data_IF_251822195777
#
_entry.id   IF_251822195777
#
_cell.length_a   1.000
_cell.length_b   1.000
_cell.length_c   1.000
_cell.angle_alpha   90.00
_cell.angle_beta   90.00
_cell.angle_gamma   90.00
#
_symmetry.space_group_name_H-M   'P 1'
#
loop_
_entity.id
_entity.type
_entity.pdbx_description
1 polymer ?
#
# COMPACT_ATOMS: atom_id res chain seq x y z
N UNK A 1 -8.99 7.60 0.21
CA UNK A 1 -9.24 7.43 0.99
C UNK A 1 -9.49 5.81 1.19
N UNK A 2 -9.71 5.09 2.59
CA UNK A 2 -10.19 3.76 2.95
C UNK A 2 -11.28 3.69 3.19
N UNK A 3 -12.14 2.94 2.30
CA UNK A 3 -13.84 2.35 2.37
C UNK A 3 -13.74 1.50 3.31
N UNK A 4 -14.79 1.97 4.41
CA UNK A 4 -15.49 1.07 5.22
C UNK A 4 -16.32 0.18 4.21
N UNK A 5 -16.45 -1.28 4.64
CA UNK A 5 -17.80 -2.05 3.72
C UNK A 5 -19.20 -1.51 3.76
N UNK A 6 -19.80 -0.70 4.57
CA UNK A 6 -20.60 -0.16 4.79
C UNK A 6 -20.81 1.73 4.53
N UNK A 7 -19.68 2.27 3.91
CA UNK A 7 -19.27 3.31 3.49
C UNK A 7 -19.65 3.44 1.65
N UNK A 8 -20.67 4.59 1.42
CA UNK A 8 -21.12 4.93 0.19
C UNK A 8 -19.64 5.76 -0.87
N UNK A 9 -19.25 5.15 -1.84
CA UNK A 9 -18.19 5.98 -2.53
C UNK A 9 -18.81 7.30 -3.24
N UNK A 10 -20.24 7.48 -3.31
CA UNK A 10 -20.50 8.87 -3.58
C UNK A 10 -20.05 10.22 -2.64
N UNK A 11 -20.13 9.75 -1.31
CA UNK A 11 -19.73 10.44 -0.18
C UNK A 11 -18.71 10.09 0.66
N UNK A 12 -17.75 9.86 0.35
CA UNK A 12 -15.63 9.77 0.95
C UNK A 12 -16.01 10.73 2.01
N UNK A 13 -16.13 11.90 1.72
CA UNK A 13 -15.86 12.97 2.66
C UNK A 13 -16.36 12.63 4.39
N UNK A 14 -17.57 11.58 3.97
CA UNK A 14 -18.92 11.31 5.46
C UNK A 14 -18.76 9.82 5.82
N UNK A 15 -18.59 9.73 4.57
CA UNK A 15 -18.22 7.73 5.07
C UNK A 15 -17.18 7.13 4.60
N UNK A 16 -15.91 7.41 4.41
CA UNK A 16 -15.18 7.13 3.77
C UNK A 16 -13.71 7.45 5.03
N UNK A 17 -12.74 6.73 5.19
CA UNK A 17 -11.29 7.36 6.47
C UNK A 17 -10.30 8.00 5.26
N UNK A 18 -10.45 9.17 5.57
CA UNK A 18 -9.34 9.69 4.82
C UNK A 18 -7.59 8.99 5.19
N UNK A 19 -6.74 8.90 3.63
CA UNK A 19 -5.27 8.07 3.63
C UNK A 19 -4.44 9.35 4.71
N UNK A 20 -5.15 10.34 4.65
CA UNK A 20 -4.11 11.41 4.91
C UNK A 20 -4.17 11.51 6.56
N UNK A 21 -5.13 11.59 6.73
CA UNK A 21 -5.42 11.78 8.64
C UNK A 21 -4.96 10.35 9.04
N UNK A 22 -4.88 9.19 8.50
CA UNK A 22 -3.96 7.90 9.06
C UNK A 22 -2.75 8.40 9.22
N UNK A 23 -1.78 8.61 8.29
CA UNK A 23 -0.56 8.89 7.93
C UNK A 23 0.07 9.69 9.10
N UNK A 24 -0.54 11.16 9.54
CA UNK A 24 -1.01 12.25 10.19
C UNK A 24 -0.92 11.57 11.79
N UNK A 25 -1.99 10.64 11.76
CA UNK A 25 -2.28 10.15 13.08
C UNK A 25 -0.98 8.92 13.64
N UNK A 26 -0.33 8.23 12.39
CA UNK A 26 0.78 7.59 12.69
C UNK A 26 1.55 7.98 13.28
N UNK A 27 2.65 9.35 11.90
CA UNK A 27 3.16 10.31 12.26
C UNK A 27 3.64 10.84 13.87
N UNK A 28 2.39 10.72 14.43
CA UNK A 28 2.10 11.73 15.99
C UNK A 28 2.94 10.49 16.58
N UNK A 29 2.73 9.27 16.22
CA UNK A 29 3.10 8.61 17.47
C UNK A 29 4.52 8.28 18.32
N UNK A 30 4.36 8.14 18.98
CA UNK A 30 6.30 8.08 20.05
C UNK A 30 6.56 6.48 19.41
N UNK A 31 6.63 6.32 18.08
CA UNK A 31 7.07 4.96 17.64
C UNK A 31 8.85 5.43 16.88
N UNK A 32 9.40 4.23 17.58
CA UNK A 32 10.68 4.88 16.57
C UNK A 32 10.61 4.24 15.25
N UNK A 33 9.75 3.39 14.77
CA UNK A 33 9.51 3.17 13.50
C UNK A 33 7.77 3.12 12.85
N UNK A 34 7.64 2.95 11.67
CA UNK A 34 6.39 3.16 11.70
C UNK A 34 6.50 2.10 9.90
N UNK A 35 5.91 0.95 9.88
CA UNK A 35 5.60 0.32 8.65
C UNK A 35 4.29 0.22 8.43
N UNK A 36 3.62 0.74 6.88
CA UNK A 36 2.25 0.57 7.03
C UNK A 36 2.33 -0.38 5.33
N UNK A 37 1.61 -1.53 5.36
CA UNK A 37 1.51 -2.29 4.13
C UNK A 37 0.41 -1.71 3.84
N UNK A 38 -0.50 -1.70 2.78
CA UNK A 38 -1.38 -0.86 2.13
C UNK A 38 -2.37 -1.77 1.01
N UNK A 39 -3.07 -3.13 0.92
CA UNK A 39 -3.16 -3.66 0.20
C UNK A 39 -4.59 -3.10 -0.15
N UNK A 40 -4.54 -2.25 -1.50
CA UNK A 40 -5.91 -1.04 -1.71
C UNK A 40 -5.82 -1.08 -2.76
N UNK A 41 -6.99 -1.19 -3.59
CA UNK A 41 -6.60 0.11 -5.26
C UNK A 41 -6.99 1.15 -5.11
N UNK A 42 -5.97 1.92 -5.42
CA UNK A 42 -5.94 3.61 -5.47
C UNK A 42 -6.20 3.97 -6.58
N UNK A 43 -6.83 3.01 -8.01
CA UNK A 43 -7.31 4.05 -9.08
C UNK A 43 -8.73 4.31 -9.22
N UNK A 44 -9.46 3.78 -8.48
CA UNK A 44 -10.68 4.05 -8.79
C UNK A 44 -11.12 2.80 -10.05
N UNK A 45 -10.28 2.50 -10.79
CA UNK A 45 -10.61 1.31 -11.77
C UNK A 45 -10.73 -0.09 -11.04
N UNK A 46 -11.67 -0.56 -11.67
CA UNK A 46 -12.07 -2.07 -11.19
C UNK A 46 -13.10 -1.90 -10.31
N UNK A 47 -13.55 -3.10 -10.36
CA UNK A 47 -15.05 -3.47 -9.22
C UNK A 47 -14.91 -3.22 -7.47
N UNK A 48 -14.02 -3.20 -7.15
CA UNK A 48 -13.21 -3.23 -5.51
C UNK A 48 -12.81 -1.33 -5.47
N UNK A 49 -13.21 -0.79 -6.42
CA UNK A 49 -12.28 0.93 -6.69
C UNK A 49 -13.29 1.32 -6.41
N UNK A 50 -13.07 3.00 -6.05
CA UNK A 50 -14.21 3.74 -5.49
C UNK A 50 -14.21 4.95 -6.26
N UNK A 51 -13.26 5.53 -6.78
CA UNK A 51 -12.68 6.61 -7.21
C UNK A 51 -13.96 7.14 -8.56
N UNK A 52 -14.75 7.91 -8.88
CA UNK A 52 -15.28 8.80 -9.47
C UNK A 52 -14.48 8.09 -11.15
N UNK A 53 -15.43 8.00 -11.75
CA UNK A 53 -14.82 7.88 -13.25
C UNK A 53 -14.26 9.00 -13.72
N UNK A 54 -12.98 9.47 -14.24
CA UNK A 54 -12.26 10.54 -14.75
C UNK A 54 -11.70 11.22 -13.25
N UNK A 55 -11.48 11.05 -12.35
CA UNK A 55 -10.36 11.70 -10.94
C UNK A 55 -9.28 10.68 -10.72
N UNK A 56 -8.08 11.22 -11.17
CA UNK A 56 -6.79 10.43 -10.96
C UNK A 56 -6.17 10.33 -9.80
N UNK A 57 -5.73 9.54 -8.90
CA UNK A 57 -4.82 10.12 -7.43
C UNK A 57 -4.11 10.44 -7.77
N UNK A 58 -3.85 11.71 -6.97
CA UNK A 58 -3.21 12.62 -6.63
C UNK A 58 -1.56 12.41 -5.50
N UNK A 59 -1.86 11.19 -5.42
CA UNK A 59 -0.76 10.28 -3.97
C UNK A 59 0.24 10.04 -4.31
N UNK A 60 1.46 11.27 -5.18
CA UNK A 60 2.57 10.82 -5.49
C UNK A 60 3.82 11.27 -4.47
N UNK A 61 3.16 12.32 -3.46
CA UNK A 61 3.80 12.82 -2.49
C UNK A 61 3.29 12.71 -1.02
N UNK A 62 3.62 11.92 -0.25
CA UNK A 62 2.83 11.80 1.13
C UNK A 62 3.63 13.17 1.44
N UNK A 63 2.39 14.31 1.53
CA UNK A 63 2.23 15.52 2.56
C UNK A 63 2.55 14.94 3.96
N UNK A 64 3.25 14.60 4.41
CA UNK A 64 3.39 14.08 6.01
C UNK A 64 3.73 15.05 7.21
N UNK A 65 3.41 16.47 6.71
CA UNK A 65 2.82 17.49 7.52
C UNK A 65 3.52 18.13 8.45
N UNK A 66 5.49 18.34 7.93
CA UNK A 66 5.88 19.17 9.42
C UNK A 66 6.68 18.69 10.55
N UNK A 67 6.14 17.63 10.88
CA UNK A 67 6.90 17.60 12.33
C UNK A 67 7.18 16.33 12.21
N UNK A 68 8.37 15.77 11.97
CA UNK A 68 9.37 14.94 12.75
C UNK A 68 9.25 14.05 11.26
N UNK A 69 9.87 14.53 10.53
CA UNK A 69 9.82 13.63 8.90
C UNK A 69 11.07 12.41 9.26
N UNK A 70 10.65 11.26 8.66
CA UNK A 70 11.60 10.37 8.74
C UNK A 70 11.45 9.08 9.09
N UNK A 71 10.01 8.95 9.88
CA UNK A 71 9.76 7.26 9.76
C UNK A 71 8.82 6.65 10.03
N UNK A 72 7.92 6.96 9.12
CA UNK A 72 6.65 6.40 8.41
C UNK A 72 7.41 6.00 6.98
N UNK A 73 7.23 4.88 7.14
CA UNK A 73 7.49 3.68 5.36
C UNK A 73 6.10 3.54 5.25
N UNK A 74 5.78 3.28 3.64
CA UNK A 74 4.46 2.69 3.38
C UNK A 74 4.63 2.01 1.76
N UNK A 75 4.33 0.86 2.45
CA UNK A 75 4.77 -0.53 0.86
C UNK A 75 3.13 -0.70 0.23
N UNK A 76 3.16 0.31 -0.28
CA UNK A 76 1.16 0.16 -1.04
C UNK A 76 1.21 -0.75 -2.83
N UNK A 77 0.06 -1.58 -2.75
CA UNK A 77 0.06 -2.46 -3.35
C UNK A 77 -0.04 -2.67 -5.22
N UNK A 78 -0.35 -1.16 -5.01
CA UNK A 78 -0.16 -0.72 -6.90
C UNK A 78 -0.03 0.54 -6.82
N UNK A 79 0.33 1.32 -8.18
CA UNK A 79 0.49 2.23 -8.14
C UNK A 79 -1.09 3.23 -8.25
N UNK A 80 -1.38 4.38 -8.73
CA UNK A 80 -2.30 5.29 -8.61
C UNK A 80 -3.04 4.63 -9.96
N UNK A 81 -2.95 4.58 -10.95
CA UNK A 81 -3.89 4.18 -11.98
C UNK A 81 -3.67 2.13 -12.55
N UNK A 82 -3.36 1.48 -11.35
CA UNK A 82 -3.37 0.50 -11.42
C UNK A 82 -4.74 -0.41 -10.76
N UNK A 83 -4.64 -1.65 -10.79
CA UNK A 83 -5.62 -3.00 -9.76
C UNK A 83 -5.11 -3.71 -9.31
N UNK A 84 -5.68 -4.35 -7.92
CA UNK A 84 -4.62 -5.39 -7.34
C UNK A 84 -5.46 -6.58 -7.72
N UNK A 85 -4.78 -7.34 -8.19
CA UNK A 85 -5.31 -9.08 -8.11
C UNK A 85 -5.10 -9.69 -7.04
N UNK A 86 -6.03 -10.77 -7.28
CA UNK A 86 -6.19 -12.13 -6.48
C UNK A 86 -4.85 -13.03 -6.55
N UNK A 87 -4.91 -14.03 -5.47
CA UNK A 87 -3.95 -15.44 -5.73
C UNK A 87 -4.87 -16.12 -5.19
N UNK A 88 -6.08 -16.95 -6.13
CA UNK A 88 -6.88 -17.28 -5.73
C UNK A 88 -6.28 -18.52 -5.26
N UNK A 89 -5.78 -19.48 -5.96
CA UNK A 89 -5.39 -20.56 -5.47
C UNK A 89 -5.14 -20.48 -4.10
N UNK A 90 -4.42 -19.60 -3.07
CA UNK A 90 -3.59 -19.21 -2.19
C UNK A 90 -4.68 -18.46 -1.02
N UNK A 91 -6.20 -17.81 -1.82
CA UNK A 91 -6.84 -17.28 -0.89
C UNK A 91 -6.45 -16.19 -0.32
N UNK A 92 -5.99 -15.25 -0.57
CA UNK A 92 -4.45 -13.43 -0.52
C UNK A 92 -4.63 -12.99 -1.81
N UNK A 93 -4.68 -11.37 -1.73
CA UNK A 93 -4.38 -10.58 -2.24
C UNK A 93 -3.13 -10.58 -2.65
N UNK A 94 -2.80 -10.70 -3.98
CA UNK A 94 -1.72 -10.69 -4.97
C UNK A 94 -0.25 -10.36 -4.05
N UNK A 95 -0.50 -9.24 -3.59
CA UNK A 95 0.37 -8.35 -2.99
C UNK A 95 0.57 -8.71 -1.22
N UNK A 96 -0.15 -9.05 -0.79
CA UNK A 96 -0.70 -9.88 0.85
C UNK A 96 0.14 -10.91 0.29
N UNK A 97 -0.48 -11.86 -0.64
CA UNK A 97 0.63 -13.62 -0.32
C UNK A 97 2.03 -13.02 -1.17
N UNK A 98 2.65 -12.50 -1.68
CA UNK A 98 4.05 -11.90 -2.03
C UNK A 98 5.00 -11.87 -0.55
N UNK A 99 4.06 -10.46 0.29
CA UNK A 99 4.42 -9.96 0.95
C UNK A 99 4.59 -11.07 2.13
N UNK A 100 4.04 -11.76 2.93
CA UNK A 100 3.67 -12.92 3.59
C UNK A 100 4.71 -13.57 3.15
N UNK A 101 5.11 -14.01 1.82
CA UNK A 101 6.42 -15.81 1.40
C UNK A 101 7.66 -14.31 1.93
N UNK A 102 7.68 -13.29 1.38
CA UNK A 102 8.51 -12.55 1.47
C UNK A 102 9.41 -12.40 2.76
N UNK A 103 8.54 -11.97 3.76
CA UNK A 103 8.80 -11.80 5.29
C UNK A 103 9.08 -12.94 5.67
N UNK A 104 8.38 -14.42 5.41
CA UNK A 104 8.67 -15.42 5.84
C UNK A 104 10.15 -16.34 5.27
N UNK A 105 10.53 -16.18 3.96
CA UNK A 105 11.97 -16.46 3.41
C UNK A 105 13.13 -15.76 4.41
N UNK A 106 12.87 -14.58 4.56
CA UNK A 106 13.43 -13.65 5.43
C UNK A 106 13.78 -14.20 6.92
N UNK A 107 12.80 -14.80 7.26
CA UNK A 107 12.96 -14.63 8.49
C UNK A 107 12.29 -13.94 9.68
N UNK A 108 11.48 -12.65 8.64
CA UNK A 108 11.34 -11.23 9.54
C UNK A 108 12.39 -10.21 9.33
N UNK A 109 13.70 -10.56 8.46
CA UNK A 109 15.17 -9.73 9.05
C UNK A 109 15.06 -8.90 7.32
N UNK A 110 15.92 -8.09 7.74
CA UNK A 110 16.45 -7.14 6.78
C UNK A 110 16.10 -5.87 6.61
N UNK A 111 15.64 -4.96 5.80
CA UNK A 111 15.33 -3.57 5.35
C UNK A 111 13.56 -3.71 4.72
N UNK A 112 12.72 -2.70 4.83
CA UNK A 112 11.65 -2.53 4.09
C UNK A 112 12.50 -2.20 2.52
N UNK A 113 13.27 -1.85 2.31
CA UNK A 113 13.74 -1.78 0.89
C UNK A 113 14.16 -2.82 0.55
N UNK A 114 14.50 -4.14 1.23
CA UNK A 114 14.81 -5.51 0.80
C UNK A 114 13.41 -6.15 0.56
N UNK A 115 13.09 -6.21 1.11
CA UNK A 115 11.32 -6.19 0.93
C UNK A 115 10.74 -5.88 -0.27
N UNK A 116 10.67 -4.88 -0.46
CA UNK A 116 10.01 -3.89 -1.50
C UNK A 116 10.89 -4.49 -2.68
N UNK A 117 11.97 -4.47 -2.51
CA UNK A 117 12.85 -4.88 -4.09
C UNK A 117 12.32 -6.46 -4.01
N UNK A 118 12.25 -7.32 -3.08
CA UNK A 118 11.76 -8.51 -3.53
C UNK A 118 9.82 -8.51 -3.72
N UNK A 119 9.08 -7.61 -3.20
CA UNK A 119 7.50 -7.96 -3.83
C UNK A 119 7.45 -7.24 -5.21
N UNK A 120 8.31 -5.75 -5.68
CA UNK A 120 7.81 -5.38 -6.82
C UNK A 120 7.88 -6.33 -8.25
N UNK A 121 9.18 -7.12 -8.26
CA UNK A 121 8.98 -8.12 -9.53
C UNK A 121 8.18 -9.09 -9.23
N UNK A 122 7.95 -9.65 -8.00
CA UNK A 122 6.93 -11.10 -7.51
C UNK A 122 5.48 -10.53 -8.24
N UNK A 123 5.05 -9.58 -7.46
CA UNK A 123 3.75 -9.33 -7.88
C UNK A 123 3.83 -8.83 -9.49
N UNK A 124 4.51 -7.31 -9.57
CA UNK A 124 4.34 -7.54 -11.62
C UNK A 124 4.58 -8.65 -12.22
N UNK A 125 5.02 -9.65 -11.92
CA UNK A 125 5.16 -10.85 -12.95
C UNK A 125 4.11 -11.75 -12.79
N UNK A 126 3.22 -12.22 -11.68
CA UNK A 126 2.08 -12.63 -11.31
C UNK A 126 1.08 -11.81 -11.95
N UNK A 127 1.19 -10.47 -11.67
CA UNK A 127 0.07 -9.99 -12.38
C UNK A 127 -0.28 -9.89 -13.95
N UNK A 128 1.03 -9.99 -14.58
CA UNK A 128 1.20 -10.09 -15.98
C UNK A 128 0.37 -11.35 -16.64
N UNK A 129 1.02 -12.08 -15.80
CA UNK A 129 0.20 -13.76 -15.91
C UNK A 129 -1.03 -13.51 -16.25
N UNK A 130 -1.93 -12.54 -15.60
CA UNK A 130 -2.74 -12.70 -15.31
C UNK A 130 -3.94 -11.09 -16.52
N UNK A 131 -3.31 -10.76 -17.25
CA UNK A 131 -2.97 -9.37 -17.92
C UNK A 131 -3.48 -8.25 -17.70
N UNK A 132 -3.14 -7.95 -16.35
CA UNK A 132 -3.08 -6.85 -15.74
C UNK A 132 -1.69 -6.44 -15.22
N UNK A 133 -1.68 -5.20 -15.21
CA UNK A 133 -0.26 -4.74 -14.53
C UNK A 133 -0.94 -4.22 -12.68
N UNK A 134 0.46 -4.98 -11.68
CA UNK A 134 0.01 -4.09 -10.62
C UNK A 134 1.89 -3.90 -10.41
N UNK A 135 2.22 -2.81 -10.39
CA UNK A 135 3.25 -2.51 -9.49
C UNK A 135 3.49 -1.75 -8.16
N UNK A 136 3.65 -2.61 -7.01
CA UNK A 136 3.71 -2.07 -5.90
C UNK A 136 4.72 -0.74 -5.52
N UNK A 137 4.68 0.10 -4.52
CA UNK A 137 5.09 1.27 -4.54
C UNK A 137 5.69 1.25 -2.96
N UNK A 138 6.64 1.61 -2.60
CA UNK A 138 7.62 2.47 -1.49
C UNK A 138 7.50 3.90 -1.51
N UNK A 139 6.90 4.28 -0.93
CA UNK A 139 6.86 5.50 0.10
C UNK A 139 7.35 6.18 1.41
N UNK A 140 8.33 6.82 1.57
CA UNK A 140 8.70 7.29 2.70
C UNK A 140 10.24 7.66 2.42
N UNK A 141 11.15 8.13 3.82
CA UNK A 141 12.40 8.83 3.55
C UNK A 141 13.35 7.98 4.05
N UNK A 142 13.29 7.10 4.45
CA UNK A 142 14.19 6.02 5.19
C UNK A 142 13.85 4.44 5.08
N UNK A 143 14.06 3.96 3.90
CA UNK A 143 14.00 2.79 3.07
C UNK A 143 14.87 1.95 4.09
N UNK A 144 15.94 2.18 4.65
CA UNK A 144 16.90 1.25 5.32
C UNK A 144 16.39 0.90 6.99
N UNK A 145 14.73 1.42 6.91
CA UNK A 145 14.08 0.90 7.86
C UNK A 145 14.62 -0.77 8.45
N UNK A 146 14.81 -1.02 9.18
CA UNK A 146 15.28 -2.85 9.36
C UNK A 146 13.43 -3.55 9.45
N UNK A 147 13.38 -4.62 9.33
CA UNK A 147 12.19 -5.40 9.88
C UNK A 147 12.91 -6.25 10.82
N UNK A 148 12.28 -6.72 11.51
CA UNK A 148 12.88 -7.71 12.66
C UNK A 148 13.52 -7.17 13.54
N UNK A 149 13.35 -7.60 14.90
CA UNK A 149 14.32 -7.09 16.22
C UNK A 149 15.43 -8.14 15.98
#
# INVERSE_FOLDING_TARGET
YLLPWDGDPKFLASTAYPVKRLYAKLNALAARRIVVALDSCFSGAGGRSVIPQGLRPLVTKIDVGGGRVGRLEVLAATGPDEVTGTADAEGHGLFTYYLLKGLNRSGGKGTVKTLYDYLRPKVADAAREDGRDQMPQLLGTDSAVALGK
#
